data_IF_729240396301
#
_entry.id   IF_729240396301
#
_cell.length_a   1.000
_cell.length_b   1.000
_cell.length_c   1.000
_cell.angle_alpha   90.00
_cell.angle_beta   90.00
_cell.angle_gamma   90.00
#
_symmetry.space_group_name_H-M   'P 1'
#
loop_
_entity.id
_entity.type
_entity.pdbx_description
1 polymer ?
#
# COMPACT_ATOMS: atom_id res chain seq x y z
N UNK A 1 -24.09 -84.65 2.45
CA UNK A 1 -24.11 -84.54 3.62
C UNK A 1 -23.63 -83.19 4.44
N UNK A 2 -24.39 -82.33 4.84
CA UNK A 2 -23.79 -81.29 5.95
C UNK A 2 -22.41 -81.21 5.71
N UNK A 3 -22.30 -79.48 5.25
CA UNK A 3 -20.54 -78.70 6.12
C UNK A 3 -20.88 -78.30 7.54
N UNK A 4 -20.02 -77.99 8.38
CA UNK A 4 -20.01 -77.81 9.44
C UNK A 4 -19.99 -76.02 9.82
N UNK A 5 -20.82 -75.07 10.34
CA UNK A 5 -20.59 -74.11 10.60
C UNK A 5 -19.92 -73.96 11.94
N UNK A 6 -18.57 -72.87 11.93
CA UNK A 6 -17.72 -72.56 13.05
C UNK A 6 -17.78 -71.21 13.04
N UNK A 7 -18.18 -70.87 14.39
CA UNK A 7 -18.56 -69.79 14.73
C UNK A 7 -17.69 -68.85 14.78
N UNK A 8 -18.74 -67.09 14.88
CA UNK A 8 -17.92 -65.97 15.27
C UNK A 8 -17.39 -65.48 15.96
N UNK A 9 -16.02 -64.78 15.69
CA UNK A 9 -15.49 -64.08 17.40
C UNK A 9 -16.49 -62.72 17.32
N UNK A 10 -16.09 -62.48 18.58
CA UNK A 10 -17.05 -61.14 19.32
C UNK A 10 -16.28 -59.41 18.70
N UNK A 11 -16.66 -58.72 18.40
CA UNK A 11 -16.66 -57.32 18.02
C UNK A 11 -15.75 -56.78 19.28
N UNK A 12 -14.59 -55.79 19.04
CA UNK A 12 -13.81 -54.99 20.10
C UNK A 12 -14.52 -53.91 20.26
N UNK A 13 -14.22 -53.81 21.16
CA UNK A 13 -14.42 -52.02 21.94
C UNK A 13 -13.70 -50.90 21.42
N UNK A 14 -13.94 -49.62 21.59
CA UNK A 14 -12.62 -48.63 20.64
C UNK A 14 -12.12 -48.05 21.94
N UNK A 15 -11.29 -47.98 21.50
CA UNK A 15 -10.01 -47.22 22.61
C UNK A 15 -10.65 -45.88 23.43
N UNK A 16 -10.08 -45.70 24.75
CA UNK A 16 -10.38 -44.44 25.53
C UNK A 16 -9.99 -43.33 25.01
N UNK A 17 -10.86 -41.94 24.98
CA UNK A 17 -10.79 -40.88 24.91
C UNK A 17 -9.82 -40.07 26.07
N UNK A 18 -8.99 -39.89 25.61
CA UNK A 18 -7.99 -38.65 26.50
C UNK A 18 -8.52 -37.12 26.76
N UNK A 19 -9.14 -36.77 27.88
CA UNK A 19 -9.78 -35.56 28.25
C UNK A 19 -8.93 -34.12 28.34
N UNK A 20 -8.84 -33.61 27.80
CA UNK A 20 -7.37 -32.31 27.96
C UNK A 20 -8.05 -32.07 29.86
N UNK A 21 -7.52 -31.41 30.43
CA UNK A 21 -8.02 -30.88 32.00
C UNK A 21 -8.82 -29.65 32.06
N UNK A 22 -9.75 -29.70 33.35
CA UNK A 22 -10.43 -28.27 33.24
C UNK A 22 -9.68 -27.53 33.53
N UNK A 23 -10.24 -25.95 32.76
CA UNK A 23 -9.76 -24.64 33.29
C UNK A 23 -10.75 -24.79 34.50
N UNK A 24 -10.31 -23.88 35.38
CA UNK A 24 -11.50 -23.65 36.64
C UNK A 24 -11.63 -21.96 35.87
N UNK A 25 -12.99 -21.98 35.81
CA UNK A 25 -13.68 -20.87 35.57
C UNK A 25 -14.19 -19.74 36.63
N UNK A 26 -12.99 -18.65 36.66
CA UNK A 26 -12.72 -17.37 37.70
C UNK A 26 -14.12 -16.57 37.15
N UNK A 27 -14.96 -16.70 37.89
CA UNK A 27 -16.12 -15.18 37.71
C UNK A 27 -15.64 -14.31 37.99
N UNK A 28 -15.53 -13.21 36.93
CA UNK A 28 -15.09 -12.06 36.80
C UNK A 28 -16.35 -11.34 36.67
N UNK A 29 -16.93 -10.55 37.43
CA UNK A 29 -17.59 -9.29 37.40
C UNK A 29 -17.86 -8.14 35.85
N UNK A 30 -19.07 -8.07 35.44
CA UNK A 30 -19.90 -7.31 34.70
C UNK A 30 -19.10 -5.65 34.77
N UNK A 31 -18.70 -5.19 33.49
CA UNK A 31 -18.29 -3.61 32.88
C UNK A 31 -17.37 -4.10 32.23
N UNK A 32 -17.60 -3.06 30.98
CA UNK A 32 -16.76 -1.78 30.16
C UNK A 32 -15.90 -2.90 28.80
N UNK A 33 -16.50 -2.22 27.99
CA UNK A 33 -15.94 -1.49 26.50
C UNK A 33 -15.09 -2.13 26.02
N UNK A 34 -15.79 -2.75 24.29
CA UNK A 34 -14.06 -2.57 23.64
C UNK A 34 -14.58 -1.56 22.79
N UNK A 35 -13.96 -0.35 23.43
CA UNK A 35 -14.45 1.41 22.85
C UNK A 35 -13.16 1.20 21.72
N UNK A 36 -13.82 1.17 20.02
CA UNK A 36 -12.50 1.14 19.72
C UNK A 36 -12.50 3.04 19.66
N UNK A 37 -11.18 3.26 20.19
CA UNK A 37 -10.50 4.43 20.03
C UNK A 37 -10.57 5.05 19.11
N UNK A 38 -11.09 6.03 18.50
CA UNK A 38 -10.71 6.43 16.92
C UNK A 38 -9.66 6.92 16.73
N UNK A 39 -8.41 6.64 15.99
CA UNK A 39 -7.34 6.94 15.70
C UNK A 39 -7.30 8.37 15.22
N UNK A 40 -6.99 9.15 16.40
CA UNK A 40 -6.80 10.46 15.86
C UNK A 40 -6.55 10.95 14.43
N UNK A 41 -7.31 11.36 13.41
CA UNK A 41 -6.99 11.58 11.70
C UNK A 41 -6.16 11.94 11.53
N UNK A 42 -5.31 12.22 10.03
CA UNK A 42 -3.93 12.73 9.37
C UNK A 42 -4.67 13.86 9.86
N UNK A 43 -5.80 14.43 9.46
CA UNK A 43 -6.03 16.04 9.57
C UNK A 43 -5.83 16.64 10.83
N UNK A 44 -6.31 16.06 12.00
CA UNK A 44 -6.61 16.52 13.12
C UNK A 44 -4.64 16.65 13.63
N UNK A 45 -3.89 15.78 13.20
CA UNK A 45 -2.24 16.58 13.64
C UNK A 45 -1.61 17.29 13.13
N UNK A 46 -1.84 17.29 12.01
CA UNK A 46 -1.38 18.45 10.87
C UNK A 46 -2.77 20.05 10.39
N UNK A 47 -3.77 19.43 11.02
CA UNK A 47 -4.56 20.81 11.25
C UNK A 47 -4.37 21.61 12.19
N UNK A 48 -3.82 20.89 13.74
CA UNK A 48 -3.64 21.87 15.11
C UNK A 48 -2.65 22.26 15.12
N UNK A 49 -2.60 23.61 13.93
CA UNK A 49 -1.35 24.42 14.18
C UNK A 49 -1.95 26.10 14.04
N UNK A 50 -2.81 26.42 15.28
CA UNK A 50 -2.99 27.52 15.70
C UNK A 50 -4.07 27.72 16.79
N UNK A 51 -3.16 28.20 17.93
CA UNK A 51 -4.01 28.34 19.08
C UNK A 51 -3.55 27.77 20.24
N UNK A 52 -3.17 27.87 21.42
CA UNK A 52 -2.89 29.05 21.86
C UNK A 52 -1.71 28.76 23.51
N UNK A 53 -0.18 29.32 22.74
CA UNK A 53 0.35 29.85 24.18
C UNK A 53 -0.53 30.43 25.21
N UNK A 54 -0.70 30.66 26.32
CA UNK A 54 -0.88 31.04 27.61
C UNK A 54 -0.83 30.39 28.64
N UNK A 55 0.00 30.63 29.96
CA UNK A 55 0.17 29.91 30.91
C UNK A 55 -0.45 29.59 32.06
N UNK A 56 -0.32 28.84 32.57
CA UNK A 56 -0.26 29.47 34.24
C UNK A 56 -1.68 29.55 35.04
N UNK A 57 -1.49 28.22 36.11
CA UNK A 57 -2.24 28.07 37.46
C UNK A 57 -3.76 27.73 37.82
N UNK A 58 -3.75 26.84 38.81
CA UNK A 58 -4.60 26.29 39.89
C UNK A 58 -6.00 26.65 39.85
N UNK A 59 -6.74 26.44 40.58
CA UNK A 59 -8.04 26.67 41.04
C UNK A 59 -9.08 25.72 41.14
N UNK A 60 -9.73 24.85 42.07
CA UNK A 60 -10.81 24.64 41.73
C UNK A 60 -12.16 25.25 41.79
N UNK A 61 -13.26 24.55 41.35
CA UNK A 61 -14.68 24.52 42.21
C UNK A 61 -15.55 24.01 41.34
N UNK A 62 -16.75 23.67 41.85
CA UNK A 62 -17.79 23.42 41.29
C UNK A 62 -19.01 23.79 40.86
N UNK A 63 -19.80 22.88 39.94
CA UNK A 63 -21.20 24.20 39.42
C UNK A 63 -21.82 23.33 38.23
N UNK A 64 -23.12 22.25 38.71
CA UNK A 64 -24.23 22.01 37.91
C UNK A 64 -24.63 23.16 36.97
N UNK A 65 -25.26 22.50 35.78
CA UNK A 65 -25.66 22.96 35.09
C UNK A 65 -26.42 22.27 33.91
N UNK A 66 -27.59 22.27 34.07
CA UNK A 66 -28.54 20.70 33.05
C UNK A 66 -28.38 21.93 31.70
N UNK A 67 -28.13 20.99 30.48
CA UNK A 67 -28.59 21.62 29.33
C UNK A 67 -29.33 20.40 28.35
N UNK A 68 -30.67 20.26 28.33
CA UNK A 68 -31.15 19.50 27.32
C UNK A 68 -31.95 19.57 26.05
N UNK A 69 -32.10 19.40 25.51
CA UNK A 69 -32.75 19.23 23.80
C UNK A 69 -32.18 20.48 22.20
N UNK A 70 -31.65 19.29 21.69
CA UNK A 70 -32.26 19.11 19.97
C UNK A 70 -32.45 20.57 19.65
N UNK A 71 -31.42 21.08 18.65
CA UNK A 71 -31.77 21.79 17.78
C UNK A 71 -31.47 20.93 16.13
N UNK A 72 -31.86 20.83 15.05
CA UNK A 72 -32.61 20.23 13.87
C UNK A 72 -31.14 20.89 12.90
N UNK A 73 -30.59 20.45 12.10
CA UNK A 73 -30.15 20.17 10.84
C UNK A 73 -31.36 20.76 9.45
N UNK A 74 -31.75 21.57 8.82
CA UNK A 74 -32.08 21.91 7.66
C UNK A 74 -31.66 21.69 6.61
N UNK A 75 -32.64 20.33 5.96
CA UNK A 75 -32.00 20.31 4.63
C UNK A 75 -33.12 20.99 3.81
N UNK A 76 -32.21 21.32 2.57
CA UNK A 76 -32.95 22.29 1.52
C UNK A 76 -32.41 21.17 0.21
N UNK A 77 -33.64 20.11 -0.76
CA UNK A 77 -33.89 19.78 -1.92
C UNK A 77 -33.66 20.97 -2.55
N UNK A 78 -33.37 20.90 -3.92
CA UNK A 78 -33.46 20.75 -5.29
C UNK A 78 -34.15 21.93 -5.94
N UNK A 79 -33.30 22.81 -6.85
CA UNK A 79 -33.90 23.23 -8.11
C UNK A 79 -33.22 23.11 -9.32
N UNK A 80 -33.15 22.96 -10.55
CA UNK A 80 -32.48 22.79 -11.55
C UNK A 80 -33.10 24.14 -12.48
N UNK A 81 -32.36 24.90 -13.19
CA UNK A 81 -33.28 24.71 -14.60
C UNK A 81 -32.29 24.64 -15.85
N UNK A 82 -33.02 24.74 -17.49
CA UNK A 82 -31.83 24.49 -17.95
C UNK A 82 -31.60 25.38 -19.20
N UNK A 83 -30.48 24.85 -20.36
CA UNK A 83 -30.04 25.19 -21.23
C UNK A 83 -30.25 26.76 -21.91
N UNK A 84 -29.16 27.66 -22.66
CA UNK A 84 -29.54 28.37 -23.52
C UNK A 84 -27.84 28.07 -24.46
N UNK A 85 -28.36 27.70 -25.34
CA UNK A 85 -26.92 28.15 -26.21
C UNK A 85 -26.64 29.27 -27.17
N UNK A 86 -25.44 29.48 -27.74
CA UNK A 86 -25.27 30.67 -28.43
C UNK A 86 -24.13 31.75 -27.89
N UNK A 87 -22.74 31.62 -28.05
CA UNK A 87 -22.13 32.54 -29.08
C UNK A 87 -20.65 32.44 -28.85
N UNK A 88 -20.10 32.45 -30.05
CA UNK A 88 -18.45 32.27 -30.33
C UNK A 88 -17.94 33.26 -29.99
N UNK A 89 -16.76 33.33 -29.39
CA UNK A 89 -15.68 34.72 -29.40
C UNK A 89 -14.37 34.82 -28.64
N UNK A 90 -13.58 34.17 -29.96
CA UNK A 90 -12.64 34.01 -30.52
C UNK A 90 -11.82 35.52 -29.26
N UNK A 91 -10.26 35.47 -28.65
CA UNK A 91 -9.27 36.45 -28.50
C UNK A 91 -8.16 35.49 -28.72
N UNK A 92 -7.89 36.19 -30.32
CA UNK A 92 -6.65 36.09 -30.59
C UNK A 92 -5.91 37.21 -30.32
N UNK A 93 -4.69 36.76 -29.75
CA UNK A 93 -3.41 38.07 -29.41
C UNK A 93 -2.46 37.23 -30.16
N UNK A 94 -2.03 38.35 -30.93
CA UNK A 94 -0.96 37.77 -31.49
C UNK A 94 0.17 38.84 -31.06
N UNK A 95 1.38 38.24 -30.74
CA UNK A 95 2.62 38.66 -30.12
C UNK A 95 3.33 39.59 -31.26
N UNK A 96 3.71 41.13 -31.58
CA UNK A 96 4.47 41.43 -31.99
C UNK A 96 6.04 41.51 -32.12
N UNK A 97 6.86 41.63 -33.25
CA UNK A 97 7.60 41.13 -33.92
C UNK A 97 9.33 41.44 -33.09
N UNK A 98 10.15 40.78 -33.14
CA UNK A 98 11.46 40.81 -33.25
C UNK A 98 12.40 42.22 -32.81
N UNK A 99 13.69 42.12 -31.55
CA UNK A 99 14.84 42.33 -32.37
C UNK A 99 15.85 41.49 -31.46
N UNK A 100 16.98 41.23 -31.85
CA UNK A 100 17.94 40.73 -31.51
C UNK A 100 18.62 40.10 -30.34
N UNK A 101 19.50 38.51 -30.13
CA UNK A 101 19.88 38.18 -31.13
C UNK A 101 21.40 37.77 -30.03
N UNK A 102 21.27 36.25 -29.93
CA UNK A 102 22.71 35.49 -29.79
C UNK A 102 22.16 33.78 -29.45
N UNK A 103 23.08 33.60 -30.46
CA UNK A 103 23.14 31.91 -31.36
C UNK A 103 23.44 31.10 -30.35
N UNK A 104 22.92 30.40 -29.98
CA UNK A 104 23.47 29.30 -29.13
C UNK A 104 23.04 27.93 -29.95
N UNK A 105 23.70 27.20 -30.44
CA UNK A 105 23.22 25.81 -30.89
C UNK A 105 22.60 24.68 -29.91
N UNK A 106 21.33 24.64 -30.28
CA UNK A 106 20.27 23.60 -29.77
C UNK A 106 20.39 22.22 -30.43
N UNK A 107 21.66 21.70 -29.25
CA UNK A 107 21.76 19.86 -29.79
C UNK A 107 20.49 19.60 -29.26
N UNK A 108 20.32 18.66 -30.39
CA UNK A 108 19.23 17.71 -29.95
C UNK A 108 20.02 16.29 -29.24
N UNK A 109 20.20 16.62 -27.57
CA UNK A 109 20.84 15.02 -26.78
C UNK A 109 19.31 14.02 -27.10
N UNK A 110 19.78 13.11 -27.62
CA UNK A 110 18.98 11.52 -28.08
C UNK A 110 19.17 11.07 -26.82
N UNK A 111 18.63 9.79 -26.48
CA UNK A 111 19.52 9.12 -24.93
C UNK A 111 20.25 8.60 -25.04
N UNK A 112 21.27 9.58 -23.97
CA UNK A 112 22.73 8.84 -23.90
C UNK A 112 22.27 8.40 -22.48
N UNK A 113 22.38 7.03 -22.87
CA UNK A 113 22.84 6.25 -21.09
C UNK A 113 24.13 6.62 -20.27
N UNK A 114 23.74 7.01 -19.12
CA UNK A 114 24.58 7.15 -18.32
C UNK A 114 25.04 6.16 -17.13
N UNK A 115 25.83 5.33 -18.11
CA UNK A 115 26.45 4.29 -16.81
C UNK A 115 27.65 5.03 -15.91
N UNK A 116 27.34 5.67 -15.23
CA UNK A 116 27.99 6.52 -13.95
C UNK A 116 28.27 5.61 -12.89
N UNK A 117 28.94 5.16 -12.44
CA UNK A 117 29.38 4.03 -11.18
C UNK A 117 28.99 4.72 -9.95
N UNK A 118 27.80 3.82 -8.63
CA UNK A 118 27.67 3.66 -7.95
C UNK A 118 27.98 2.38 -6.86
N UNK A 119 29.10 3.51 -5.90
CA UNK A 119 29.62 2.39 -4.83
C UNK A 119 28.64 1.67 -4.15
N UNK A 120 29.14 0.74 -2.99
CA UNK A 120 28.60 -1.20 -3.29
C UNK A 120 27.76 -1.00 -2.02
N UNK A 121 26.02 -0.96 -2.72
CA UNK A 121 25.12 -1.84 -2.00
C UNK A 121 23.91 -1.98 -3.08
N UNK A 122 23.90 -1.84 -4.41
CA UNK A 122 23.03 -2.04 -5.22
C UNK A 122 22.80 -2.60 -6.19
N UNK A 123 24.25 -4.33 -6.19
CA UNK A 123 24.44 -5.18 -6.86
C UNK A 123 23.30 -6.35 -7.54
N UNK A 124 22.15 -6.17 -6.77
CA UNK A 124 20.93 -6.91 -6.69
C UNK A 124 19.89 -6.88 -6.69
N UNK A 125 19.17 -5.83 -5.91
CA UNK A 125 17.42 -5.32 -6.00
C UNK A 125 17.65 -3.84 -6.68
N UNK A 126 16.30 -4.03 -6.92
CA UNK A 126 15.67 -3.43 -7.74
C UNK A 126 15.30 -1.93 -6.62
N UNK A 127 16.04 -0.52 -7.26
CA UNK A 127 16.03 0.86 -6.74
C UNK A 127 14.71 1.06 -6.15
N UNK A 128 13.90 1.63 -5.39
CA UNK A 128 12.51 1.90 -5.08
C UNK A 128 12.02 3.14 -5.90
N UNK A 129 13.36 3.92 -6.73
CA UNK A 129 12.83 5.17 -7.64
C UNK A 129 12.16 4.82 -8.69
N UNK A 130 12.25 3.51 -9.31
CA UNK A 130 11.70 2.83 -10.23
C UNK A 130 10.43 2.71 -9.91
N UNK A 131 9.97 2.01 -8.98
CA UNK A 131 8.20 1.67 -8.35
C UNK A 131 7.80 3.48 -7.90
N UNK A 132 8.71 4.38 -7.73
CA UNK A 132 7.81 5.56 -7.23
C UNK A 132 7.20 6.17 -8.60
N UNK A 133 8.26 6.61 -9.74
CA UNK A 133 8.28 6.36 -11.03
C UNK A 133 6.68 6.25 -11.72
N UNK A 134 6.76 4.70 -11.69
CA UNK A 134 5.87 3.96 -12.01
C UNK A 134 4.55 4.14 -11.15
N UNK A 135 4.32 4.22 -9.52
CA UNK A 135 3.30 4.97 -9.24
C UNK A 135 3.05 6.63 -9.38
N UNK A 136 3.96 7.29 -9.70
CA UNK A 136 3.63 9.40 -10.16
C UNK A 136 2.69 8.56 -11.63
N UNK A 137 3.12 8.07 -12.28
CA UNK A 137 2.59 7.32 -14.13
C UNK A 137 1.06 7.11 -13.67
N UNK A 138 0.76 6.25 -12.55
CA UNK A 138 0.03 5.36 -12.51
C UNK A 138 -1.55 6.29 -11.70
N UNK A 139 -0.81 7.84 -11.07
CA UNK A 139 -1.76 8.33 -10.11
C UNK A 139 -2.08 9.98 -11.48
N UNK A 140 -1.41 9.60 -12.69
CA UNK A 140 -1.20 10.83 -13.43
C UNK A 140 -2.55 10.21 -14.62
N UNK A 141 -2.52 8.84 -14.38
CA UNK A 141 -3.54 8.28 -15.51
C UNK A 141 -5.09 7.87 -14.58
N UNK A 142 -6.15 8.08 -15.60
CA UNK A 142 -7.52 7.42 -15.01
C UNK A 142 -7.83 6.29 -15.71
N UNK A 143 -7.09 5.75 -16.99
CA UNK A 143 -7.60 4.64 -17.76
C UNK A 143 -7.42 3.39 -17.56
N UNK A 144 -8.04 2.72 -17.21
CA UNK A 144 -7.35 1.26 -17.01
C UNK A 144 -6.38 0.94 -17.06
N UNK A 145 -6.89 0.26 -19.03
CA UNK A 145 -5.72 -0.38 -19.60
C UNK A 145 -4.67 0.68 -19.75
N UNK A 146 -4.23 1.54 -19.40
CA UNK A 146 -3.03 2.40 -19.55
C UNK A 146 -2.21 1.91 -17.92
N UNK A 147 -2.97 2.04 -16.98
CA UNK A 147 -2.68 1.60 -15.63
C UNK A 147 -2.21 0.06 -15.33
N UNK A 148 -2.76 -1.46 -16.36
CA UNK A 148 -2.19 -2.27 -16.13
C UNK A 148 -0.89 -2.17 -17.14
N UNK A 149 -0.86 -1.60 -18.13
CA UNK A 149 0.22 -1.38 -19.30
C UNK A 149 1.86 -0.78 -18.27
N UNK A 150 1.15 -0.07 -17.63
CA UNK A 150 2.58 0.89 -16.45
C UNK A 150 3.11 0.20 -15.77
N UNK A 151 1.95 -0.65 -14.91
CA UNK A 151 2.02 -1.89 -14.08
C UNK A 151 3.55 -3.08 -14.38
N UNK A 152 2.82 -3.68 -16.06
CA UNK A 152 2.79 -4.56 -16.52
C UNK A 152 4.88 -4.21 -17.19
N UNK A 153 4.99 -3.06 -17.28
CA UNK A 153 6.19 -2.66 -17.81
C UNK A 153 7.11 -2.35 -16.53
N UNK A 154 6.61 -2.10 -15.31
CA UNK A 154 7.20 -1.68 -14.06
C UNK A 154 7.97 -3.15 -13.81
N UNK A 155 7.00 -4.42 -13.83
CA UNK A 155 7.11 -5.53 -13.23
C UNK A 155 8.27 -6.21 -14.04
N UNK A 156 7.83 -6.29 -15.30
CA UNK A 156 9.00 -6.96 -16.41
C UNK A 156 10.03 -6.44 -16.30
N UNK A 157 10.97 -5.01 -15.76
CA UNK A 157 11.58 -4.44 -15.62
C UNK A 157 12.21 -5.18 -14.52
N UNK A 158 11.75 -5.26 -13.36
CA UNK A 158 12.25 -5.77 -11.93
C UNK A 158 11.96 -7.31 -12.43
N UNK A 159 11.90 -8.12 -13.01
CA UNK A 159 11.59 -9.30 -13.44
C UNK A 159 12.80 -9.61 -14.63
N UNK A 160 13.30 -8.68 -14.98
CA UNK A 160 14.83 -8.79 -16.00
C UNK A 160 15.83 -8.16 -14.57
N UNK A 161 15.87 -7.58 -14.04
CA UNK A 161 17.19 -6.92 -13.01
C UNK A 161 17.27 -8.12 -11.52
N UNK A 162 15.67 -8.11 -10.94
CA UNK A 162 16.06 -9.12 -9.98
C UNK A 162 14.47 -9.73 -9.90
N UNK A 163 14.73 -11.09 -9.96
CA UNK A 163 13.28 -11.71 -9.68
C UNK A 163 12.52 -11.59 -8.14
N UNK A 164 13.16 -11.56 -7.61
CA UNK A 164 13.14 -11.93 -5.73
C UNK A 164 12.06 -10.66 -5.42
N UNK A 165 12.75 -9.44 -5.96
CA UNK A 165 11.86 -8.35 -5.89
C UNK A 165 10.52 -8.18 -6.42
N UNK A 166 9.59 -8.82 -6.95
CA UNK A 166 8.64 -8.78 -7.91
C UNK A 166 7.55 -9.20 -6.31
N UNK A 167 7.84 -10.18 -5.54
CA UNK A 167 6.83 -9.91 -4.68
C UNK A 167 6.68 -8.56 -3.73
N UNK A 168 8.09 -8.08 -2.62
CA UNK A 168 8.06 -6.97 -2.52
C UNK A 168 7.04 -5.76 -3.10
N UNK A 169 7.37 -5.79 -4.20
CA UNK A 169 7.08 -4.39 -5.19
C UNK A 169 5.55 -4.89 -5.73
N UNK A 170 4.91 -6.01 -5.81
CA UNK A 170 3.21 -6.36 -5.40
C UNK A 170 3.07 -6.18 -4.27
N UNK A 171 3.21 -6.33 -2.54
CA UNK A 171 2.65 -5.71 -1.88
C UNK A 171 3.02 -4.39 -1.47
N UNK A 172 3.80 -3.82 -1.99
CA UNK A 172 3.83 -2.30 -1.75
C UNK A 172 3.17 -1.84 -3.07
N UNK A 173 3.01 -1.86 -4.13
CA UNK A 173 1.86 -1.53 -5.26
C UNK A 173 0.48 -1.75 -4.28
N UNK A 174 -0.17 -2.34 -4.00
CA UNK A 174 -1.33 -2.87 -3.47
C UNK A 174 -1.20 -2.17 -2.05
N UNK A 175 -0.12 -1.48 -1.58
CA UNK A 175 -0.55 -1.11 0.30
C UNK A 175 -0.94 -2.26 0.98
N UNK A 176 -0.52 -3.55 0.71
CA UNK A 176 -0.30 -4.96 1.78
C UNK A 176 1.14 -5.04 2.48
N UNK A 177 0.91 -5.45 3.56
CA UNK A 177 2.25 -6.05 3.80
C UNK A 177 2.40 -7.72 3.91
N UNK A 178 1.25 -8.31 4.13
CA UNK A 178 0.96 -9.74 3.57
C UNK A 178 -0.02 -10.20 3.75
N UNK A 179 -0.36 -11.59 3.52
CA UNK A 179 -2.05 -12.07 3.89
C UNK A 179 -2.95 -11.19 4.75
N UNK A 180 -4.22 -10.97 4.80
CA UNK A 180 -5.57 -10.56 5.46
C UNK A 180 -5.03 -11.05 6.61
N UNK A 181 -4.78 -12.25 6.94
CA UNK A 181 -4.83 -13.17 8.45
C UNK A 181 -3.70 -12.91 9.45
N UNK A 182 -2.83 -12.83 9.18
CA UNK A 182 -1.33 -12.67 9.55
C UNK A 182 -1.18 -11.17 10.57
N UNK A 183 -2.03 -10.19 10.55
CA UNK A 183 -2.67 -9.42 11.52
C UNK A 183 -1.16 -8.59 11.29
N UNK A 184 -0.80 -8.59 9.84
CA UNK A 184 0.27 -7.81 10.20
C UNK A 184 -0.44 -5.76 9.23
N UNK A 185 -0.62 -4.90 10.50
CA UNK A 185 -0.73 -3.41 10.26
C UNK A 185 0.18 -2.94 10.59
N UNK A 186 0.28 -2.00 9.99
CA UNK A 186 1.79 -0.65 10.81
C UNK A 186 1.51 -0.09 12.00
N UNK A 187 0.05 -0.24 12.58
CA UNK A 187 -0.50 0.25 13.59
C UNK A 187 0.31 1.95 14.00
N UNK A 188 0.55 2.37 12.92
CA UNK A 188 1.13 4.02 12.76
C UNK A 188 0.01 5.05 12.56
N UNK A 189 -0.36 6.19 13.95
CA UNK A 189 -1.01 6.86 13.71
C UNK A 189 -0.10 7.87 13.28
N UNK A 190 -1.01 9.38 12.66
CA UNK A 190 -0.62 10.78 12.13
C UNK A 190 0.38 11.31 12.82
N UNK A 191 0.17 11.11 14.07
CA UNK A 191 1.17 12.14 14.60
C UNK A 191 2.74 11.02 14.59
N UNK A 192 2.37 9.85 14.90
CA UNK A 192 4.29 9.51 14.59
C UNK A 192 4.77 9.54 13.01
N UNK A 193 3.77 9.77 12.25
CA UNK A 193 4.47 10.04 10.62
C UNK A 193 4.67 11.46 11.08
N UNK A 194 3.96 12.12 11.72
CA UNK A 194 4.53 13.93 11.78
C UNK A 194 5.79 13.97 12.51
N UNK A 195 5.90 12.93 13.25
CA UNK A 195 7.09 13.18 13.93
C UNK A 195 8.03 12.55 12.80
N UNK A 196 8.16 11.29 12.78
CA UNK A 196 9.19 10.78 12.30
C UNK A 196 9.31 11.96 10.93
N UNK A 197 8.71 12.51 9.87
CA UNK A 197 8.76 13.59 9.14
C UNK A 197 9.77 14.60 9.54
N UNK A 198 9.15 15.35 11.06
CA UNK A 198 9.95 16.39 11.60
C UNK A 198 11.59 15.69 11.64
N UNK A 199 11.75 14.54 12.47
CA UNK A 199 13.22 13.68 12.84
C UNK A 199 13.67 13.60 11.13
N UNK A 200 13.07 13.48 10.35
CA UNK A 200 13.75 13.33 9.11
C UNK A 200 14.42 14.59 8.00
N UNK A 201 13.52 15.44 8.09
CA UNK A 201 13.55 16.74 7.59
C UNK A 201 13.98 17.74 8.00
N UNK A 202 13.66 18.09 9.44
CA UNK A 202 14.18 19.14 10.51
C UNK A 202 13.36 20.19 9.90
N UNK A 203 11.74 19.78 9.25
CA UNK A 203 10.50 21.07 9.43
C UNK A 203 9.68 20.71 10.69
N UNK A 204 9.40 22.30 10.70
CA UNK A 204 8.60 22.45 11.80
C UNK A 204 7.57 22.04 11.90
N UNK A 205 6.49 21.52 13.17
CA UNK A 205 5.08 21.41 12.94
C UNK A 205 4.10 22.34 12.24
N UNK A 206 4.63 23.71 12.35
CA UNK A 206 3.75 24.54 11.88
C UNK A 206 3.82 24.76 10.61
N UNK A 207 5.08 24.40 10.08
CA UNK A 207 5.25 24.51 8.45
C UNK A 207 4.32 22.99 7.88
N UNK A 208 4.88 21.78 8.44
CA UNK A 208 4.29 20.69 7.98
C UNK A 208 2.41 20.96 7.79
N UNK A 209 1.72 21.45 9.09
CA UNK A 209 0.62 22.37 8.96
C UNK A 209 0.42 23.12 8.02
N UNK A 210 1.27 23.74 7.93
CA UNK A 210 0.88 24.85 6.57
C UNK A 210 0.83 24.17 5.46
N UNK A 211 1.78 23.44 5.31
CA UNK A 211 1.37 22.76 3.72
C UNK A 211 0.27 21.42 3.60
N UNK A 212 0.24 20.99 4.90
CA UNK A 212 -1.31 20.03 5.05
C UNK A 212 -2.41 21.24 4.35
N UNK A 213 -2.62 21.94 4.99
CA UNK A 213 -3.28 22.87 4.65
C UNK A 213 -3.57 22.65 3.27
N UNK A 214 -2.47 23.28 2.34
CA UNK A 214 -2.58 24.03 0.79
C UNK A 214 -2.78 22.23 0.16
N UNK A 215 -1.85 21.31 0.37
CA UNK A 215 -2.15 20.35 -0.18
C UNK A 215 -3.03 18.93 0.09
N UNK A 216 -3.82 18.78 1.52
CA UNK A 216 -4.48 17.82 1.79
C UNK A 216 -4.07 16.57 2.41
N UNK A 217 -2.94 16.28 1.81
CA UNK A 217 -2.35 14.80 1.56
C UNK A 217 -0.56 14.85 2.32
N UNK A 218 -0.79 13.69 2.89
CA UNK A 218 0.65 13.60 3.35
C UNK A 218 1.87 13.69 3.05
N UNK A 219 1.55 12.69 1.68
CA UNK A 219 2.48 11.95 0.45
C UNK A 219 2.82 13.62 -0.56
N UNK A 220 2.41 14.13 -0.58
CA UNK A 220 1.90 15.63 -1.06
C UNK A 220 2.66 16.80 -0.27
N UNK A 221 2.78 16.86 0.83
CA UNK A 221 3.24 17.82 1.90
C UNK A 221 4.57 17.12 2.35
N UNK A 222 5.36 15.45 2.18
CA UNK A 222 6.50 15.09 2.12
C UNK A 222 6.98 15.66 1.01
N UNK A 223 6.44 15.72 -0.01
CA UNK A 223 7.02 15.85 -1.85
C UNK A 223 7.64 17.46 -1.63
N UNK A 224 7.07 18.15 -0.93
CA UNK A 224 7.02 19.75 -0.85
C UNK A 224 8.22 19.61 -0.39
N UNK A 225 8.47 19.21 1.43
CA UNK A 225 9.41 19.19 2.00
C UNK A 225 10.99 18.91 0.80
N UNK A 226 10.60 17.66 0.66
CA UNK A 226 11.89 17.59 0.13
C UNK A 226 11.97 17.98 -0.88
N UNK A 227 11.29 18.76 -1.85
CA UNK A 227 11.71 19.30 -2.95
C UNK A 227 12.48 20.61 -2.23
N UNK A 228 12.62 21.01 -0.97
CA UNK A 228 12.43 22.48 -0.56
C UNK A 228 14.01 22.22 -0.26
N UNK A 229 14.25 20.91 0.15
CA UNK A 229 15.33 20.68 1.18
C UNK A 229 17.14 20.49 0.71
N UNK A 230 17.55 21.08 0.58
CA UNK A 230 18.93 20.85 -0.09
C UNK A 230 19.65 20.20 0.77
N UNK A 231 19.83 18.85 0.07
CA UNK A 231 20.91 18.25 1.16
C UNK A 231 22.86 18.23 0.78
N UNK A 232 23.45 17.91 1.50
CA UNK A 232 25.06 17.92 1.58
C UNK A 232 25.46 17.14 1.05
N UNK A 233 25.04 15.82 1.70
CA UNK A 233 25.55 14.32 0.84
C UNK A 233 23.84 13.60 0.61
N UNK A 234 24.10 13.22 -1.07
CA UNK A 234 23.25 12.18 -1.47
C UNK A 234 23.15 11.21 -0.39
N UNK A 235 22.38 10.33 0.47
CA UNK A 235 22.47 9.18 0.58
C UNK A 235 22.08 7.87 -0.08
N UNK A 236 22.15 7.06 0.17
CA UNK A 236 22.43 5.48 -0.82
C UNK A 236 20.72 5.17 -1.17
N UNK A 237 20.93 5.01 -2.49
CA UNK A 237 19.74 4.32 -2.87
C UNK A 237 18.42 3.70 -1.96
N UNK A 238 17.51 4.03 -1.89
CA UNK A 238 16.38 3.10 -1.23
C UNK A 238 16.62 1.97 -2.39
N UNK A 239 16.13 0.63 -2.09
CA UNK A 239 15.60 -0.27 -2.76
C UNK A 239 14.50 -1.23 -2.30
N UNK A 240 13.90 -1.30 -2.96
CA UNK A 240 12.48 -2.04 -2.77
C UNK A 240 12.17 -2.86 -1.48
N UNK A 241 13.52 -3.97 -1.80
CA UNK A 241 13.44 -5.01 -0.40
C UNK A 241 13.46 -4.14 0.66
N UNK A 242 14.84 -3.64 0.95
CA UNK A 242 14.72 -2.75 1.86
C UNK A 242 13.60 -1.96 2.70
N UNK A 243 12.61 -1.24 1.63
CA UNK A 243 11.31 -0.18 2.14
C UNK A 243 10.76 -1.62 2.64
N UNK A 244 10.14 -2.57 1.81
CA UNK A 244 8.99 -3.69 2.63
C UNK A 244 9.71 -4.43 3.57
N UNK A 245 11.16 -5.07 3.73
CA UNK A 245 11.55 -5.44 5.23
C UNK A 245 11.34 -4.74 6.45
N UNK A 246 11.75 -3.46 6.38
CA UNK A 246 11.75 -2.17 6.85
C UNK A 246 10.38 -2.12 7.33
N UNK A 247 9.16 -2.02 6.62
CA UNK A 247 7.58 -1.87 6.72
C UNK A 247 7.26 -3.34 7.57
N UNK A 248 7.90 -4.29 7.21
CA UNK A 248 7.31 -5.84 8.34
C UNK A 248 8.10 -5.47 9.49
N UNK A 249 9.47 -5.08 9.31
CA UNK A 249 10.24 -4.74 11.02
C UNK A 249 9.10 -3.91 11.60
N UNK A 250 8.46 -2.85 11.31
CA UNK A 250 7.49 -1.75 12.03
C UNK A 250 6.37 -2.60 12.54
N UNK A 251 5.48 -3.59 11.72
CA UNK A 251 4.74 -4.05 12.09
C UNK A 251 5.03 -5.38 13.16
N UNK A 252 6.32 -5.91 13.09
CA UNK A 252 6.00 -6.59 13.89
C UNK A 252 7.07 -6.66 15.30
N UNK A 253 7.27 -5.23 15.35
CA UNK A 253 7.97 -4.38 16.64
C UNK A 253 6.86 -4.13 17.28
N UNK A 254 7.25 -5.10 18.95
CA UNK A 254 6.30 -4.76 20.25
C UNK A 254 6.95 -4.57 21.22
N UNK A 255 5.67 -4.24 22.49
CA UNK A 255 6.46 -4.20 23.99
C UNK A 255 6.90 -2.45 23.98
N UNK A 256 7.31 -2.16 25.09
CA UNK A 256 8.01 -0.84 25.43
C UNK A 256 8.76 0.11 24.48
N UNK A 257 8.65 1.11 24.57
CA UNK A 257 9.23 1.84 23.58
C UNK A 257 8.96 1.71 22.01
N UNK A 258 8.25 0.74 21.47
CA UNK A 258 7.66 0.66 20.15
C UNK A 258 7.45 1.70 19.46
N UNK A 259 6.70 2.49 19.79
CA UNK A 259 6.29 3.94 19.40
C UNK A 259 7.53 4.77 18.65
N UNK A 260 8.27 4.97 19.49
CA UNK A 260 9.75 5.79 19.65
C UNK A 260 10.82 5.22 18.81
N UNK A 261 11.11 3.24 18.72
CA UNK A 261 11.54 2.75 17.57
C UNK A 261 10.67 2.88 16.32
N UNK A 262 9.80 2.45 16.25
CA UNK A 262 9.14 2.88 15.06
C UNK A 262 9.08 3.65 14.16
N UNK A 263 8.76 5.39 14.78
CA UNK A 263 9.12 6.95 14.43
C UNK A 263 11.27 6.91 14.18
N UNK A 264 11.74 5.91 14.57
CA UNK A 264 13.48 5.85 14.53
C UNK A 264 13.05 5.41 12.87
N UNK A 265 12.68 4.51 12.59
CA UNK A 265 12.90 3.53 11.50
C UNK A 265 11.91 4.16 10.21
N UNK A 266 11.00 4.69 10.69
CA UNK A 266 10.15 5.81 9.58
C UNK A 266 11.01 6.64 9.13
N UNK A 267 11.77 7.62 10.28
CA UNK A 267 12.68 8.76 9.87
C UNK A 267 13.84 8.25 8.65
N UNK A 268 14.31 7.05 9.21
CA UNK A 268 15.46 6.64 8.80
C UNK A 268 15.18 6.66 7.12
N UNK A 269 14.12 5.44 6.40
CA UNK A 269 13.50 5.59 5.49
C UNK A 269 13.22 6.81 4.47
N UNK A 270 12.63 7.69 5.16
CA UNK A 270 12.13 8.86 5.38
C UNK A 270 13.64 9.77 4.91
N UNK A 271 14.29 9.74 5.67
CA UNK A 271 16.04 10.48 5.08
C UNK A 271 16.50 9.81 3.90
N UNK A 272 16.13 8.21 3.75
CA UNK A 272 17.12 7.96 2.29
C UNK A 272 16.52 7.73 1.59
N UNK A 273 15.55 8.36 1.53
CA UNK A 273 14.17 9.15 0.24
C UNK A 273 15.02 9.75 -0.58
N UNK A 274 15.35 9.89 -2.05
CA UNK A 274 16.40 10.21 -2.77
C UNK A 274 15.31 11.74 -3.57
N UNK A 275 14.74 11.29 -3.89
CA UNK A 275 13.28 12.09 -4.37
C UNK A 275 12.37 12.14 -3.91
N UNK A 276 11.65 13.95 -4.06
CA UNK A 276 10.52 13.86 -4.19
C UNK A 276 9.22 13.18 -4.43
N UNK A 277 9.54 12.35 -5.62
CA UNK A 277 8.41 11.40 -5.73
C UNK A 277 8.70 10.09 -4.74
N UNK A 278 9.66 9.65 -4.39
CA UNK A 278 9.96 8.55 -3.26
C UNK A 278 9.60 8.99 -2.08
N UNK A 279 9.63 10.15 -1.50
CA UNK A 279 9.15 10.86 -0.42
C UNK A 279 7.66 10.60 -0.02
N UNK A 280 6.86 11.15 -1.29
CA UNK A 280 5.99 11.14 -1.68
C UNK A 280 4.84 9.85 -1.26
N UNK A 281 5.55 8.50 -1.68
CA UNK A 281 4.92 7.53 -1.88
C UNK A 281 5.23 6.52 -0.98
N UNK A 282 6.38 6.76 0.26
CA UNK A 282 6.82 6.24 1.23
C UNK A 282 5.86 6.58 2.51
N UNK A 283 5.37 8.07 2.07
CA UNK A 283 4.69 8.88 3.25
C UNK A 283 3.41 8.19 3.53
N UNK A 284 3.04 8.63 2.14
CA UNK A 284 1.10 7.61 1.61
C UNK A 284 1.39 5.80 1.82
N UNK A 285 2.35 5.27 1.98
CA UNK A 285 2.55 3.92 2.23
C UNK A 285 2.30 4.19 3.86
N UNK A 286 3.16 4.73 4.41
CA UNK A 286 3.01 4.73 6.14
C UNK A 286 1.64 5.23 6.59
N UNK A 287 1.08 6.30 5.65
CA UNK A 287 -0.22 6.50 5.84
C UNK A 287 -1.53 5.58 5.54
N UNK A 288 -1.00 4.34 5.00
CA UNK A 288 -1.63 3.41 4.50
C UNK A 288 -2.52 3.74 3.08
N UNK A 289 -2.46 4.85 2.45
CA UNK A 289 -3.27 5.66 1.58
C UNK A 289 -2.38 5.94 -0.01
N UNK A 290 -1.59 4.48 -0.60
CA UNK A 290 -0.61 5.19 -1.43
C UNK A 290 -1.62 6.02 -2.81
N UNK A 291 -2.78 6.30 -2.93
CA UNK A 291 -3.60 6.86 -3.92
C UNK A 291 -3.36 6.60 -5.46
N UNK A 292 -2.65 5.21 -5.57
CA UNK A 292 -2.19 4.89 -7.23
C UNK A 292 -3.68 4.43 -7.86
N UNK A 293 -4.93 4.57 -7.56
CA UNK A 293 -6.22 3.95 -7.75
C UNK A 293 -5.71 2.04 -8.42
N UNK A 294 -4.87 1.52 -8.29
CA UNK A 294 -4.80 0.24 -8.73
C UNK A 294 -5.44 -0.67 -7.49
N UNK A 295 -6.23 -1.56 -7.88
CA UNK A 295 -7.07 -2.30 -6.78
C UNK A 295 -5.15 -3.91 -6.70
N UNK A 296 -5.07 -4.53 -5.96
CA UNK A 296 -4.63 -5.50 -5.40
C UNK A 296 -4.73 -6.69 -7.03
N UNK A 297 -5.99 -6.98 -7.15
CA UNK A 297 -6.74 -7.83 -8.44
C UNK A 297 -5.50 -7.10 -9.61
N UNK A 298 -5.98 -6.05 -9.95
CA UNK A 298 -5.03 -5.47 -11.42
C UNK A 298 -3.40 -5.48 -11.10
N UNK A 299 -3.00 -5.07 -9.61
CA UNK A 299 -1.71 -5.15 -9.40
C UNK A 299 -1.35 -6.82 -9.98
N UNK A 300 -1.81 -7.72 -8.98
CA UNK A 300 -1.40 -9.28 -9.06
C UNK A 300 -1.58 -9.74 -10.44
N UNK A 301 -2.72 -9.03 -11.33
CA UNK A 301 -2.83 -9.98 -12.60
C UNK A 301 -1.56 -9.15 -13.84
N UNK A 302 -1.09 -7.67 -13.46
CA UNK A 302 -0.30 -7.34 -14.29
C UNK A 302 0.80 -8.32 -13.87
N UNK A 303 1.31 -8.87 -12.66
CA UNK A 303 2.26 -9.44 -12.27
C UNK A 303 2.39 -10.82 -12.80
N UNK A 304 1.17 -11.25 -12.72
CA UNK A 304 1.06 -12.51 -13.21
C UNK A 304 1.55 -12.31 -14.92
N UNK A 305 0.88 -11.33 -15.72
CA UNK A 305 1.56 -11.26 -17.36
C UNK A 305 3.10 -11.17 -17.19
N UNK A 306 3.78 -10.17 -16.61
CA UNK A 306 4.76 -10.00 -16.63
C UNK A 306 5.85 -11.60 -16.57
N UNK A 307 5.41 -12.20 -15.32
CA UNK A 307 6.04 -13.73 -15.70
C UNK A 307 5.61 -14.25 -16.65
N UNK A 308 4.72 -14.00 -17.32
CA UNK A 308 4.03 -15.23 -18.21
C UNK A 308 5.21 -14.79 -19.36
N UNK A 309 5.22 -13.54 -19.84
CA UNK A 309 5.60 -13.02 -20.84
C UNK A 309 7.43 -12.96 -21.10
N UNK A 310 7.81 -12.65 -19.47
CA UNK A 310 9.19 -13.38 -19.24
C UNK A 310 9.66 -15.07 -19.54
N UNK A 311 8.20 -15.58 -19.10
CA UNK A 311 8.48 -17.22 -19.32
C UNK A 311 8.29 -17.36 -21.24
N UNK A 312 7.49 -16.92 -21.51
CA UNK A 312 7.75 -17.32 -23.17
C UNK A 312 8.55 -16.68 -24.25
N UNK A 313 9.40 -15.24 -23.26
CA UNK A 313 10.06 -14.77 -24.29
C UNK A 313 12.36 -15.87 -23.75
N UNK A 314 11.68 -16.01 -21.84
CA UNK A 314 12.66 -16.92 -22.19
C UNK A 314 13.02 -18.59 -22.53
N UNK A 315 11.63 -19.11 -22.86
CA UNK A 315 11.27 -20.43 -23.74
C UNK A 315 10.84 -20.37 -24.52
N UNK A 316 10.81 -19.40 -25.47
CA UNK A 316 10.58 -19.39 -27.43
C UNK A 316 9.65 -20.72 -27.81
N UNK A 317 8.70 -21.35 -26.67
CA UNK A 317 7.95 -22.12 -27.07
C UNK A 317 6.49 -21.55 -27.22
N UNK A 318 6.23 -22.76 -28.40
CA UNK A 318 4.63 -22.33 -28.72
C UNK A 318 4.13 -23.42 -27.96
N UNK A 319 3.26 -22.99 -26.79
CA UNK A 319 2.64 -24.18 -26.26
C UNK A 319 2.66 -23.19 -24.40
N UNK A 320 2.74 -22.10 -24.38
CA UNK A 320 2.17 -21.63 -23.22
C UNK A 320 0.87 -21.08 -23.09
N UNK A 321 0.09 -21.32 -22.58
CA UNK A 321 -1.37 -20.56 -22.25
C UNK A 321 -1.06 -19.11 -22.50
N UNK A 322 -2.29 -18.64 -23.17
CA UNK A 322 -2.27 -16.94 -23.10
C UNK A 322 -2.46 -16.24 -21.72
N UNK A 323 -1.85 -15.40 -22.03
CA UNK A 323 -1.75 -14.83 -20.40
C UNK A 323 -2.90 -14.60 -19.78
N UNK A 324 -4.20 -14.24 -20.75
CA UNK A 324 -5.65 -14.23 -20.40
C UNK A 324 -6.23 -15.41 -19.49
N UNK A 325 -5.57 -16.30 -20.04
CA UNK A 325 -6.06 -18.01 -19.03
C UNK A 325 -5.08 -18.17 -17.83
N UNK A 326 -3.97 -17.59 -18.59
CA UNK A 326 -3.21 -17.77 -16.86
C UNK A 326 -3.61 -17.04 -15.31
N UNK A 327 -4.33 -15.80 -16.18
CA UNK A 327 -4.77 -14.53 -15.30
C UNK A 327 -5.98 -15.33 -14.52
N UNK A 328 -6.71 -15.86 -15.21
CA UNK A 328 -8.20 -16.81 -15.11
C UNK A 328 -7.49 -17.24 -14.00
N UNK A 329 -6.55 -18.42 -14.03
CA UNK A 329 -5.96 -19.58 -13.51
C UNK A 329 -5.92 -18.99 -11.91
N UNK A 330 -4.87 -17.75 -12.53
CA UNK A 330 -4.46 -16.98 -10.74
C UNK A 330 -5.29 -16.04 -10.27
N UNK A 331 -6.63 -15.78 -10.71
CA UNK A 331 -7.54 -15.54 -10.16
C UNK A 331 -8.12 -16.60 -9.01
N UNK A 332 -8.33 -17.75 -9.30
CA UNK A 332 -9.02 -18.73 -8.73
C UNK A 332 -8.08 -19.66 -7.84
N UNK A 333 -6.70 -19.53 -8.40
CA UNK A 333 -5.70 -20.24 -7.15
C UNK A 333 -5.89 -18.64 -6.23
N UNK A 334 -5.61 -17.93 -5.89
CA UNK A 334 -6.03 -16.45 -4.84
C UNK A 334 -7.07 -16.19 -4.08
N UNK A 335 -8.17 -16.95 -4.88
CA UNK A 335 -9.60 -16.80 -3.92
C UNK A 335 -9.76 -18.21 -3.12
N UNK A 336 -9.11 -19.42 -3.57
CA UNK A 336 -8.40 -20.37 -2.95
C UNK A 336 -7.75 -20.33 -1.61
N UNK A 337 -6.76 -19.13 -2.08
CA UNK A 337 -5.65 -18.83 -1.00
C UNK A 337 -5.46 -17.55 -1.21
N UNK A 338 -6.12 -16.39 -0.67
CA UNK A 338 -5.61 -15.02 -0.58
C UNK A 338 -4.34 -14.82 -0.05
N UNK A 339 -3.26 -15.31 -0.70
CA UNK A 339 -2.09 -14.87 -0.55
C UNK A 339 -0.92 -14.76 -1.82
N UNK A 340 -0.63 -13.29 -2.04
CA UNK A 340 0.39 -12.92 -3.33
C UNK A 340 1.63 -14.18 -3.45
N UNK A 341 2.24 -14.08 -2.49
CA UNK A 341 3.35 -14.96 -2.70
C UNK A 341 3.41 -16.34 -2.60
N UNK A 342 2.14 -17.08 -2.30
CA UNK A 342 1.97 -18.26 -2.79
C UNK A 342 1.43 -18.35 -4.06
N UNK A 343 1.02 -17.35 -4.64
CA UNK A 343 0.53 -17.29 -6.07
C UNK A 343 1.38 -16.95 -7.10
N UNK A 344 2.48 -16.13 -6.60
CA UNK A 344 3.36 -15.61 -7.24
C UNK A 344 4.90 -16.61 -7.70
N UNK A 345 5.40 -17.26 -6.45
CA UNK A 345 6.14 -17.63 -6.40
C UNK A 345 6.87 -18.60 -6.95
N UNK A 346 5.44 -20.33 -6.77
CA UNK A 346 5.54 -21.21 -7.68
C UNK A 346 5.48 -20.54 -9.24
N UNK A 347 4.39 -19.53 -9.08
CA UNK A 347 4.45 -19.39 -11.23
C UNK A 347 5.77 -18.54 -11.45
N UNK A 348 6.09 -18.37 -10.94
CA UNK A 348 7.50 -17.87 -11.18
C UNK A 348 8.96 -18.90 -11.21
N UNK A 349 8.63 -19.96 -9.97
CA UNK A 349 9.21 -21.47 -10.37
C UNK A 349 9.19 -22.68 -11.46
N UNK A 350 7.99 -22.91 -11.14
CA UNK A 350 7.25 -24.27 -11.92
C UNK A 350 5.80 -23.84 -12.93
N UNK A 351 5.80 -22.75 -13.16
CA UNK A 351 4.39 -22.66 -13.88
C UNK A 351 3.32 -22.36 -13.02
N UNK A 352 2.38 -22.64 -14.33
CA UNK A 352 0.86 -22.92 -14.12
C UNK A 352 0.79 -24.00 -13.01
N UNK A 353 1.26 -25.16 -13.23
CA UNK A 353 1.12 -26.78 -12.58
C UNK A 353 1.37 -26.33 -11.15
N UNK A 354 2.80 -25.71 -10.91
CA UNK A 354 3.10 -25.24 -9.33
C UNK A 354 2.43 -24.44 -8.62
N UNK A 355 1.56 -23.65 -9.50
CA UNK A 355 0.87 -22.58 -9.02
C UNK A 355 -0.40 -23.32 -8.17
N UNK A 356 -1.16 -24.25 -8.89
CA UNK A 356 -2.12 -24.68 -8.99
C UNK A 356 -1.88 -25.91 -7.68
N UNK A 357 -0.54 -26.37 -7.43
CA UNK A 357 -0.63 -27.33 -6.40
C UNK A 357 -0.23 -26.60 -5.02
N UNK A 358 0.63 -25.59 -5.04
CA UNK A 358 1.07 -24.59 -4.04
C UNK A 358 -0.41 -23.71 -3.43
N UNK A 359 -1.23 -23.85 -4.28
CA UNK A 359 -2.41 -23.03 -3.66
C UNK A 359 -3.78 -24.01 -3.47
N UNK A 360 -3.36 -25.09 -3.35
CA UNK A 360 -4.08 -26.15 -2.68
C UNK A 360 -4.89 -25.76 -1.45
N UNK A 361 -6.32 -25.91 -1.74
CA UNK A 361 -7.19 -25.59 -0.20
C UNK A 361 -6.75 -26.42 0.67
N UNK A 362 -6.29 -25.76 1.99
CA UNK A 362 -5.22 -26.48 3.39
C UNK A 362 -6.33 -26.12 4.19
N UNK A 363 -6.48 -26.68 5.08
CA UNK A 363 -7.60 -26.38 6.71
C UNK A 363 -6.27 -25.30 6.97
N UNK A 364 -6.71 -24.21 7.79
CA UNK A 364 -6.36 -23.43 8.41
C UNK A 364 -5.95 -21.97 7.83
N UNK A 365 -5.97 -22.37 6.21
CA UNK A 365 -6.19 -20.44 5.26
C UNK A 365 -7.59 -20.22 5.07
N UNK A 366 -7.40 -19.40 5.57
CA UNK A 366 -9.06 -19.02 4.82
C UNK A 366 -9.13 -18.86 3.72
N UNK A 367 -9.89 -19.00 3.09
CA UNK A 367 -10.79 -18.48 1.69
C UNK A 367 -11.40 -17.59 1.49
N UNK A 368 -11.50 -16.97 0.06
CA UNK A 368 -12.58 -15.45 -0.18
C UNK A 368 -14.07 -16.22 0.04
N UNK A 369 -14.69 -15.30 0.53
CA UNK A 369 -16.32 -15.84 1.17
C UNK A 369 -16.90 -15.37 -0.68
N UNK A 370 -17.62 -16.17 -0.97
CA UNK A 370 -18.66 -15.84 -2.26
C UNK A 370 -19.47 -14.76 -1.84
N UNK A 371 -19.43 -13.62 -3.03
CA UNK A 371 -20.22 -12.32 -2.55
C UNK A 371 -22.00 -12.14 -3.39
N UNK A 372 -22.59 -11.69 -2.77
CA UNK A 372 -24.01 -11.11 -4.28
C UNK A 372 -24.03 -10.22 -4.29
N UNK A 373 -24.59 -10.41 -5.60
CA UNK A 373 -25.09 -9.22 -6.51
C UNK A 373 -26.12 -8.21 -5.85
N UNK A 374 -25.75 -7.55 -5.79
CA UNK A 374 -27.46 -7.02 -5.43
C UNK A 374 -28.38 -6.48 -6.75
N UNK A 375 -29.79 -6.91 -6.82
CA UNK A 375 -30.68 -7.22 -7.49
C UNK A 375 -31.56 -5.50 -7.52
N UNK A 376 -31.28 -4.76 -8.48
CA UNK A 376 -32.29 -3.36 -8.54
C UNK A 376 -33.21 -3.82 -9.41
N UNK A 377 -34.35 -4.18 -8.68
CA UNK A 377 -35.55 -3.92 -8.92
C UNK A 377 -36.26 -2.84 -9.96
#
# INVERSE_FOLDING_TARGET
RRWSRAASPPRGAPPASVRPPEVKRRRGSGQGAGRVVPSRTLAAFFGQGAGASGGGRTGDDAGDGQISLDEAMPSVSGAHPQRGEDRAGGCRSEPSTATDGADFPVQRRGPAADEGAAAPSSRGSMPYSHLSAAFARLCATTKRKEKDSILLEAFEAILSRCPEDLVPAVYLSSNKLGPPWEDLDLGVGGSAIGSAMTAATGASSRELGALWKAHGDAGDVAAAVRARQRLLVKPEALTVRHVYETLLSICTMTGEGCTSRRVGAMAGLIRAAQDPDEMRFLVRTLACHIRTQATLTTVKDAAVAAIVRRRAGARGAPGDPPVREVQRIARECFAACPDVRRVLEPLLRGGVAAMREACAFTVGTPMRPMLARAETS
#
